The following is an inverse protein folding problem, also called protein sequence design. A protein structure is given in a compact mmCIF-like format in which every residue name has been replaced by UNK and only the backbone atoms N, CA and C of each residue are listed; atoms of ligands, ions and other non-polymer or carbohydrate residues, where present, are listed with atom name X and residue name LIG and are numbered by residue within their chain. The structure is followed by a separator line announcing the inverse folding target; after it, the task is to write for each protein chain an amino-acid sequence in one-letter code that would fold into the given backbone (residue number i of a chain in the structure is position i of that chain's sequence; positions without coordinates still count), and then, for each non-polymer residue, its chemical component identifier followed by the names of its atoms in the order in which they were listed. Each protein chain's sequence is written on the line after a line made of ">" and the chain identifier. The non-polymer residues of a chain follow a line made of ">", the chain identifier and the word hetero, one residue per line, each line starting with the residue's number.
data_IF_115980848747
#
_entry.id   IF_115980848747
#
_cell.length_a   1.000
_cell.length_b   1.000
_cell.length_c   1.000
_cell.angle_alpha   90.00
_cell.angle_beta   90.00
_cell.angle_gamma   90.00
#
_symmetry.space_group_name_H-M   'P 1'
#
loop_
_entity.id
_entity.type
_entity.pdbx_description
1 polymer ?
#
# COMPACT_ATOMS: atom_id res chain seq x y z
N UNK A 1 8.33 -23.79 -12.88
CA UNK A 1 8.00 -23.98 -14.53
C UNK A 1 6.80 -22.32 -13.80
N UNK A 2 6.36 -22.94 -12.69
CA UNK A 2 5.03 -21.57 -12.29
C UNK A 2 5.73 -20.40 -11.93
N UNK A 3 6.68 -20.32 -11.47
CA UNK A 3 7.92 -19.31 -10.61
C UNK A 3 8.51 -18.28 -11.94
N UNK A 4 8.81 -18.74 -13.14
CA UNK A 4 9.17 -18.65 -14.00
C UNK A 4 8.13 -17.21 -15.07
N UNK A 5 6.73 -18.09 -15.15
CA UNK A 5 5.73 -17.36 -15.49
C UNK A 5 5.23 -16.29 -14.78
N UNK A 6 5.14 -16.33 -13.36
CA UNK A 6 4.42 -15.29 -12.38
C UNK A 6 5.86 -13.80 -12.37
N UNK A 7 6.87 -13.96 -12.95
CA UNK A 7 7.99 -13.02 -12.84
C UNK A 7 8.03 -12.23 -14.34
N UNK A 8 7.05 -12.61 -15.45
CA UNK A 8 7.33 -11.80 -16.91
C UNK A 8 6.19 -10.52 -16.13
N UNK A 9 6.26 -9.48 -16.87
CA UNK A 9 5.55 -8.49 -17.14
C UNK A 9 4.60 -8.64 -18.62
N UNK A 10 3.08 -8.12 -18.54
CA UNK A 10 1.95 -8.31 -19.17
C UNK A 10 2.33 -8.44 -20.68
N UNK A 11 3.61 -7.28 -21.01
CA UNK A 11 3.76 -7.74 -22.50
C UNK A 11 4.16 -9.50 -23.09
N UNK A 12 5.32 -9.19 -21.92
CA UNK A 12 5.66 -10.94 -22.10
C UNK A 12 5.29 -11.96 -22.05
N UNK A 13 4.44 -12.02 -21.25
CA UNK A 13 3.47 -13.27 -21.17
C UNK A 13 2.45 -13.27 -22.05
N UNK A 14 1.77 -11.62 -22.59
CA UNK A 14 0.91 -12.03 -23.95
C UNK A 14 1.62 -12.55 -24.99
N UNK A 15 3.02 -12.39 -25.47
CA UNK A 15 3.68 -12.31 -26.57
C UNK A 15 3.46 -14.07 -26.45
N UNK A 16 4.20 -14.77 -25.54
CA UNK A 16 4.16 -16.24 -25.07
C UNK A 16 2.66 -16.84 -25.52
N UNK A 17 1.54 -16.07 -25.48
CA UNK A 17 0.41 -16.82 -25.10
C UNK A 17 0.04 -16.49 -26.72
N UNK A 18 0.43 -15.40 -27.70
CA UNK A 18 -0.65 -15.09 -28.96
C UNK A 18 0.69 -16.32 -30.20
N UNK A 19 1.83 -16.94 -29.23
CA UNK A 19 2.54 -17.39 -29.58
C UNK A 19 1.32 -19.36 -29.59
N UNK A 20 0.47 -19.10 -28.68
CA UNK A 20 -0.21 -20.47 -28.12
C UNK A 20 -1.60 -20.17 -28.81
N UNK A 21 -2.55 -19.30 -29.30
CA UNK A 21 -3.51 -18.68 -29.48
C UNK A 21 -3.86 -18.91 -31.01
N UNK A 22 -3.57 -20.16 -31.60
CA UNK A 22 -4.23 -20.87 -32.85
C UNK A 22 -5.07 -21.41 -32.37
N UNK A 23 -5.57 -21.50 -31.45
CA UNK A 23 -6.99 -22.65 -30.73
C UNK A 23 -8.03 -22.12 -29.75
N UNK A 24 -9.01 -21.56 -30.38
CA UNK A 24 -10.47 -21.16 -30.29
C UNK A 24 -11.07 -20.06 -29.31
N UNK A 25 -12.01 -19.81 -30.38
CA UNK A 25 -12.59 -18.53 -30.11
C UNK A 25 -13.34 -18.38 -28.67
N UNK A 26 -13.27 -19.54 -27.70
CA UNK A 26 -14.06 -19.20 -26.76
C UNK A 26 -13.52 -18.56 -25.47
N UNK A 27 -12.28 -18.89 -26.13
CA UNK A 27 -10.83 -18.42 -24.68
C UNK A 27 -10.99 -16.66 -25.11
N UNK A 28 -10.83 -16.03 -25.95
CA UNK A 28 -10.55 -14.97 -25.96
C UNK A 28 -12.17 -14.30 -25.71
N UNK A 29 -13.18 -14.79 -25.34
CA UNK A 29 -13.84 -14.01 -24.49
C UNK A 29 -13.89 -14.47 -23.40
N UNK A 30 -13.18 -15.30 -23.08
CA UNK A 30 -13.17 -15.55 -21.23
C UNK A 30 -11.89 -14.52 -20.95
N UNK A 31 -10.37 -13.93 -21.90
CA UNK A 31 -9.92 -13.48 -21.52
C UNK A 31 -9.81 -11.86 -21.44
N UNK A 32 -10.98 -11.70 -21.94
CA UNK A 32 -11.50 -10.15 -22.56
C UNK A 32 -12.30 -9.97 -20.66
N UNK A 33 -12.50 -10.97 -20.42
CA UNK A 33 -13.59 -10.98 -18.95
C UNK A 33 -12.39 -10.93 -17.73
N UNK A 34 -11.51 -11.40 -18.01
CA UNK A 34 -10.33 -11.48 -17.16
C UNK A 34 -9.78 -10.80 -16.89
N UNK A 35 -9.59 -9.93 -18.13
CA UNK A 35 -8.64 -8.61 -18.16
C UNK A 35 -9.64 -7.28 -17.64
N UNK A 36 -10.65 -7.21 -18.53
CA UNK A 36 -11.41 -6.35 -17.39
C UNK A 36 -11.58 -6.24 -16.21
N UNK A 37 -11.91 -7.47 -15.42
CA UNK A 37 -12.04 -7.78 -14.08
C UNK A 37 -10.60 -7.07 -13.20
N UNK A 38 -9.09 -8.25 -13.49
CA UNK A 38 -8.17 -7.73 -13.76
C UNK A 38 -7.91 -5.97 -13.15
N UNK A 39 -8.14 -5.19 -14.28
CA UNK A 39 -7.58 -4.24 -14.13
C UNK A 39 -8.65 -2.99 -13.34
N UNK A 40 -10.15 -3.86 -13.20
CA UNK A 40 -10.66 -3.06 -12.44
C UNK A 40 -10.37 -3.33 -11.42
N UNK A 41 -9.76 -4.59 -10.75
CA UNK A 41 -9.25 -5.16 -9.40
C UNK A 41 -8.22 -4.56 -9.05
N UNK A 42 -6.98 -3.83 -10.54
CA UNK A 42 -5.62 -3.01 -10.02
C UNK A 42 -6.61 -1.48 -9.77
N UNK A 43 -7.13 -1.35 -10.45
CA UNK A 43 -7.71 0.43 -10.59
C UNK A 43 -8.26 0.71 -9.04
N UNK A 44 -9.34 -0.28 -8.34
CA UNK A 44 -9.25 -0.06 -7.32
C UNK A 44 -8.49 0.03 -5.85
N UNK A 45 -7.62 -1.12 -6.44
CA UNK A 45 -6.43 -1.09 -5.42
C UNK A 45 -6.09 0.24 -4.83
N UNK A 46 -5.54 0.27 -6.60
CA UNK A 46 -4.77 2.33 -6.52
C UNK A 46 -5.56 3.43 -5.51
N UNK A 47 -6.87 3.35 -6.38
CA UNK A 47 -7.78 4.45 -5.31
C UNK A 47 -7.55 4.05 -4.06
N UNK A 48 -7.80 3.19 -3.77
CA UNK A 48 -7.75 2.35 -2.31
C UNK A 48 -6.32 2.81 -1.35
N UNK A 49 -5.43 2.50 -1.91
CA UNK A 49 -4.28 2.67 -1.57
C UNK A 49 -3.72 4.70 -1.87
N UNK A 50 -4.61 5.46 -2.33
CA UNK A 50 -4.79 7.11 -2.63
C UNK A 50 -5.30 7.18 -1.61
N UNK A 51 -6.46 6.75 -0.62
CA UNK A 51 -7.50 7.27 0.20
C UNK A 51 -6.56 7.03 1.39
N UNK A 52 -5.92 6.04 1.89
CA UNK A 52 -5.15 5.16 2.36
C UNK A 52 -3.88 6.43 2.93
N UNK A 53 -3.60 6.84 1.60
CA UNK A 53 -1.81 7.98 1.75
C UNK A 53 -2.30 9.18 2.34
N UNK A 54 -3.79 9.46 1.58
CA UNK A 54 -4.03 11.20 2.18
C UNK A 54 -4.58 10.84 3.42
N UNK A 55 -5.21 9.64 4.23
CA UNK A 55 -5.47 9.18 5.77
C UNK A 55 -4.69 9.39 6.92
N UNK A 56 -3.14 8.76 6.49
CA UNK A 56 -2.32 9.16 6.56
C UNK A 56 -1.45 10.25 6.24
N UNK A 57 -1.15 11.30 5.61
CA UNK A 57 -0.70 12.53 5.66
C UNK A 57 -1.65 13.33 6.56
N UNK A 58 -3.07 13.19 6.89
CA UNK A 58 -3.82 14.08 7.56
C UNK A 58 -3.60 13.69 8.67
N UNK A 59 -3.57 12.77 9.10
CA UNK A 59 -3.75 11.55 10.62
C UNK A 59 -2.82 12.65 11.75
N UNK A 60 -3.61 13.22 12.75
CA UNK A 60 -3.26 14.11 13.97
C UNK A 60 -3.49 13.36 14.94
N UNK A 61 -2.48 13.55 16.15
CA UNK A 61 -3.24 12.84 17.23
C UNK A 61 -3.95 14.39 17.98
N UNK A 62 -4.95 13.81 18.82
CA UNK A 62 -5.49 14.69 19.45
C UNK A 62 -5.45 15.44 20.46
N UNK A 63 -5.93 15.88 21.46
CA UNK A 63 -5.62 16.16 22.97
C UNK A 63 -6.26 14.85 24.09
N UNK A 64 -7.20 14.61 23.89
CA UNK A 64 -8.25 14.08 24.45
C UNK A 64 -7.73 12.63 24.36
N UNK A 65 -7.11 12.14 23.16
CA UNK A 65 -6.48 11.11 22.92
C UNK A 65 -5.13 10.35 23.83
N UNK A 66 -4.67 9.16 23.74
CA UNK A 66 -3.66 8.64 24.53
C UNK A 66 -2.43 8.21 23.42
N UNK A 67 -1.25 7.93 23.66
CA UNK A 67 -0.51 7.78 22.35
C UNK A 67 -0.70 6.34 22.18
N UNK A 68 -1.24 5.48 22.73
CA UNK A 68 -1.61 4.20 22.21
C UNK A 68 -2.55 3.98 21.63
N UNK A 69 -3.66 4.77 21.70
CA UNK A 69 -4.92 5.00 21.04
C UNK A 69 -4.24 5.97 19.51
N UNK A 70 -3.58 6.64 19.31
CA UNK A 70 -3.61 6.98 18.49
C UNK A 70 -2.29 5.92 17.49
N UNK A 71 -1.44 5.14 17.83
CA UNK A 71 -0.67 4.32 17.57
C UNK A 71 -1.04 3.24 16.59
N UNK A 72 -2.50 3.06 17.36
CA UNK A 72 -2.98 1.51 16.88
C UNK A 72 -3.82 2.27 15.92
N UNK A 73 -4.34 3.44 15.40
CA UNK A 73 -4.92 4.04 14.33
C UNK A 73 -3.91 4.44 12.87
N UNK A 74 -2.19 4.37 13.01
CA UNK A 74 -1.32 4.66 12.14
C UNK A 74 -1.12 3.02 11.86
N UNK A 75 -0.94 2.39 12.55
CA UNK A 75 -0.78 0.76 12.45
C UNK A 75 -2.32 0.08 11.74
N UNK A 76 -3.29 0.54 11.88
CA UNK A 76 -4.11 0.15 11.38
C UNK A 76 -4.38 0.94 9.59
N UNK A 77 -4.01 1.66 9.52
CA UNK A 77 -3.41 2.55 8.54
C UNK A 77 -2.31 1.69 7.32
N UNK A 78 -1.43 1.35 8.05
CA UNK A 78 -0.18 0.75 7.46
C UNK A 78 -0.82 -0.77 7.26
N UNK A 79 -1.01 -1.16 8.03
CA UNK A 79 -1.97 -2.85 7.80
C UNK A 79 -2.37 -3.21 6.85
N UNK A 80 -3.49 -1.83 6.48
CA UNK A 80 -4.32 -2.01 5.47
C UNK A 80 -3.33 -1.78 4.14
N UNK A 81 -2.44 -0.67 4.29
CA UNK A 81 -1.69 -0.77 2.84
C UNK A 81 -1.25 -1.74 2.69
N UNK A 82 -0.29 -2.97 3.82
CA UNK A 82 0.49 -3.61 3.45
C UNK A 82 -0.35 -4.57 2.87
N UNK A 83 -2.00 -4.55 3.47
CA UNK A 83 -2.82 -5.77 2.61
C UNK A 83 -2.85 -5.57 0.99
N UNK A 84 -3.06 -4.12 0.38
CA UNK A 84 -3.12 -3.71 -0.91
C UNK A 84 -1.11 -3.86 -0.97
N UNK A 85 -0.29 -4.66 -0.36
CA UNK A 85 1.11 -4.68 -0.86
C UNK A 85 1.63 -3.59 -1.24
N UNK A 86 1.60 -2.79 -0.27
CA UNK A 86 2.16 -0.84 -0.12
C UNK A 86 2.47 -1.21 1.02
N UNK A 87 3.79 -1.75 1.67
CA UNK A 87 4.37 -2.07 2.92
C UNK A 87 4.77 -0.36 3.63
N UNK A 88 4.15 0.20 4.16
CA UNK A 88 5.23 0.96 5.05
C UNK A 88 6.54 0.75 5.70
N UNK A 89 7.46 1.79 5.46
CA UNK A 89 8.51 1.41 6.36
C UNK A 89 8.74 2.01 7.75
N UNK A 90 8.98 1.12 8.87
CA UNK A 90 9.08 1.53 10.23
C UNK A 90 9.61 2.96 10.41
N UNK A 91 10.34 3.51 9.67
CA UNK A 91 11.03 4.74 9.82
C UNK A 91 9.92 5.69 9.26
N UNK A 92 9.10 5.60 8.44
CA UNK A 92 8.24 6.51 7.67
C UNK A 92 6.88 6.54 9.33
N UNK A 93 6.51 5.50 9.86
CA UNK A 93 5.88 5.47 10.56
C UNK A 93 5.66 5.87 11.85
N UNK A 94 7.69 5.98 12.36
CA UNK A 94 8.25 6.40 13.38
C UNK A 94 7.98 8.15 13.57
N UNK A 95 8.55 8.58 12.36
CA UNK A 95 8.38 10.17 11.71
C UNK A 95 6.95 10.67 11.87
N UNK A 96 6.02 9.73 10.96
CA UNK A 96 4.34 10.32 11.27
C UNK A 96 4.31 10.23 12.48
N UNK A 97 4.68 9.04 14.09
CA UNK A 97 3.87 9.56 14.92
C UNK A 97 4.38 10.91 15.16
N UNK A 98 6.08 10.99 15.49
CA UNK A 98 6.26 11.92 16.00
C UNK A 98 6.63 13.31 16.03
N UNK A 99 5.29 13.34 13.69
CA UNK A 99 5.43 14.80 13.89
C UNK A 99 3.73 15.24 13.81
N UNK A 100 3.00 14.16 14.38
CA UNK A 100 1.63 14.35 14.65
C UNK A 100 1.29 14.07 16.24
N UNK A 101 2.16 14.13 17.35
CA UNK A 101 2.20 14.36 18.77
C UNK A 101 1.47 15.68 18.75
N UNK A 102 1.05 16.05 19.78
CA UNK A 102 1.23 17.63 20.72
C UNK A 102 1.91 18.18 21.05
N UNK A 103 1.60 19.53 20.84
CA UNK A 103 3.15 20.33 21.27
C UNK A 103 3.86 20.12 22.93
N UNK A 104 2.36 19.59 23.27
CA UNK A 104 2.96 18.92 25.41
C UNK A 104 4.16 17.94 24.76
N UNK A 105 4.42 17.10 23.85
CA UNK A 105 5.06 16.08 23.87
C UNK A 105 6.92 17.01 23.10
N UNK A 106 6.81 18.21 22.57
CA UNK A 106 7.92 18.49 21.68
C UNK A 106 9.33 18.44 22.57
N UNK A 107 9.50 18.52 23.87
CA UNK A 107 10.54 18.27 24.69
C UNK A 107 11.30 17.08 24.11
N UNK A 108 10.11 15.99 24.27
CA UNK A 108 10.22 14.15 24.58
C UNK A 108 10.52 13.95 23.16
N UNK A 109 9.90 14.51 21.80
CA UNK A 109 10.18 14.50 20.32
C UNK A 109 11.72 14.77 20.55
N UNK A 110 12.04 15.37 20.43
CA UNK A 110 13.29 16.83 20.47
C UNK A 110 14.65 15.75 20.90
N UNK A 111 14.08 15.17 22.19
CA UNK A 111 15.33 13.47 23.03
C UNK A 111 15.60 13.13 21.78
N UNK A 112 14.07 12.36 21.64
CA UNK A 112 14.24 11.27 20.94
C UNK A 112 14.84 11.34 19.70
N UNK A 113 14.55 12.41 18.35
CA UNK A 113 14.93 12.73 17.53
C UNK A 113 17.06 12.77 17.79
N UNK A 114 17.39 13.64 18.73
CA UNK A 114 19.09 14.08 18.88
C UNK A 114 19.07 12.48 19.36
N UNK A 115 18.47 11.44 19.87
CA UNK A 115 19.11 10.58 20.25
C UNK A 115 19.57 9.28 19.14
N UNK A 116 18.63 9.37 18.45
CA UNK A 116 18.36 8.54 17.59
C UNK A 116 18.75 9.02 15.94
N UNK A 117 19.19 10.35 15.76
CA UNK A 117 19.57 11.03 14.67
C UNK A 117 18.62 10.87 13.45
N UNK A 118 17.38 10.98 13.71
CA UNK A 118 15.69 10.65 13.04
C UNK A 118 15.70 12.29 12.62
#
# INVERSE_FOLDING_TARGET
>A
MEAFLMSLDMRSWRAIISEWEHSTEKDETAWDILEVAFEGTSKVKISRLQILTSHFEVLQMTEEETIVEFNVRVLDIANESDTLGEKMSDSKLVQKVLRSLPSKFNMKVTAIEEANDL
#
